data_IF_516313428276
#
_entry.id   IF_516313428276
#
_cell.length_a   1.000
_cell.length_b   1.000
_cell.length_c   1.000
_cell.angle_alpha   90.00
_cell.angle_beta   90.00
_cell.angle_gamma   90.00
#
_symmetry.space_group_name_H-M   'P 1'
#
loop_
_entity.id
_entity.type
_entity.pdbx_description
1 polymer ?
#
# COMPACT_ATOMS: atom_id res chain seq x y z
N UNK A 1 -27.82 -7.04 23.28
CA UNK A 1 -26.96 -6.66 23.21
C UNK A 1 -25.49 -7.56 22.52
N UNK A 2 -25.28 -7.32 20.99
CA UNK A 2 -24.89 -8.33 20.12
C UNK A 2 -23.05 -7.65 20.27
N UNK A 3 -23.03 -8.60 22.02
CA UNK A 3 -21.27 -8.69 22.01
C UNK A 3 -20.68 -9.21 20.66
N UNK A 4 -19.65 -7.98 20.17
CA UNK A 4 -18.58 -8.39 18.94
C UNK A 4 -18.42 -9.70 18.77
N UNK A 5 -18.85 -10.40 17.91
CA UNK A 5 -18.86 -11.18 16.46
C UNK A 5 -17.16 -11.09 16.23
N UNK A 6 -16.45 -12.26 16.98
CA UNK A 6 -14.92 -11.71 16.38
C UNK A 6 -15.22 -12.05 14.75
N UNK A 7 -15.92 -12.37 14.19
CA UNK A 7 -15.61 -12.21 12.33
C UNK A 7 -16.09 -11.00 12.41
N UNK A 8 -17.02 -9.99 12.69
CA UNK A 8 -17.12 -8.53 12.39
C UNK A 8 -16.66 -7.69 12.35
N UNK A 9 -15.24 -7.97 13.66
CA UNK A 9 -14.19 -7.28 13.72
C UNK A 9 -13.36 -7.51 12.77
N UNK A 10 -12.67 -8.47 12.51
CA UNK A 10 -11.96 -9.28 11.41
C UNK A 10 -12.10 -8.66 10.10
N UNK A 11 -13.61 -8.30 9.33
CA UNK A 11 -13.81 -8.00 8.48
C UNK A 11 -14.15 -6.46 8.59
N UNK A 12 -14.13 -6.23 9.71
CA UNK A 12 -14.15 -4.54 9.87
C UNK A 12 -12.82 -3.98 9.25
N UNK A 13 -11.82 -4.67 9.94
CA UNK A 13 -10.49 -4.54 9.99
C UNK A 13 -10.02 -4.61 8.50
N UNK A 14 -10.46 -5.71 7.78
CA UNK A 14 -9.54 -6.01 6.58
C UNK A 14 -10.09 -5.16 5.89
N UNK A 15 -11.37 -4.47 5.63
CA UNK A 15 -11.73 -3.46 5.03
C UNK A 15 -11.24 -2.29 5.52
N UNK A 16 -10.54 -1.74 6.69
CA UNK A 16 -10.33 -0.84 6.75
C UNK A 16 -8.37 -0.60 6.22
N UNK A 17 -7.76 -2.13 6.09
CA UNK A 17 -6.76 -2.34 5.73
C UNK A 17 -6.91 -2.36 4.31
N UNK A 18 -7.46 -2.79 3.62
CA UNK A 18 -8.09 -2.63 2.14
C UNK A 18 -8.14 -1.71 1.24
N UNK A 19 -8.74 -0.43 2.05
CA UNK A 19 -9.34 0.84 1.60
C UNK A 19 -7.56 1.34 2.07
N UNK A 20 -6.71 1.61 2.93
CA UNK A 20 -5.76 2.12 3.47
C UNK A 20 -4.78 1.94 2.64
N UNK A 21 -4.64 0.22 2.00
CA UNK A 21 -3.47 -0.52 0.61
C UNK A 21 -4.06 0.32 -0.84
N UNK A 22 -4.98 0.43 -0.97
CA UNK A 22 -5.82 1.07 -2.03
C UNK A 22 -5.38 2.70 -2.25
N UNK A 23 -5.50 3.34 -1.03
CA UNK A 23 -5.01 5.03 -1.40
C UNK A 23 -3.52 4.95 -1.13
N UNK A 24 -2.76 3.66 -0.87
CA UNK A 24 -0.75 3.85 -0.80
C UNK A 24 -0.52 3.66 -1.95
N UNK A 25 -1.69 2.58 -2.71
CA UNK A 25 -1.26 2.39 -4.57
C UNK A 25 -1.17 3.38 -5.11
N UNK A 26 -2.29 3.92 -4.86
CA UNK A 26 -2.54 5.11 -5.59
C UNK A 26 -1.47 6.31 -5.64
N UNK A 27 -1.07 6.84 -4.36
CA UNK A 27 -0.19 7.41 -3.80
C UNK A 27 1.16 7.19 -4.68
N UNK A 28 1.43 6.25 -4.80
CA UNK A 28 2.81 5.15 -5.54
C UNK A 28 2.98 5.57 -6.46
N UNK A 29 1.27 5.62 -7.79
CA UNK A 29 1.52 5.49 -8.98
C UNK A 29 1.50 7.07 -9.24
N UNK A 30 0.91 7.84 -8.65
CA UNK A 30 0.99 9.29 -8.82
C UNK A 30 2.30 10.08 -8.73
N UNK A 31 3.05 9.59 -7.30
CA UNK A 31 4.69 9.66 -7.55
C UNK A 31 5.73 9.12 -8.32
N UNK A 32 5.40 7.84 -8.67
CA UNK A 32 6.12 7.19 -9.93
C UNK A 32 6.02 8.12 -11.80
N UNK A 33 4.10 8.57 -11.78
CA UNK A 33 4.08 9.54 -12.74
C UNK A 33 4.72 11.07 -12.40
N UNK A 34 5.06 11.25 -12.00
CA UNK A 34 5.72 12.55 -11.57
C UNK A 34 6.91 12.86 -11.66
N UNK A 35 7.62 11.62 -11.37
CA UNK A 35 8.95 11.22 -11.48
C UNK A 35 9.23 11.28 -13.00
N UNK A 36 8.54 10.40 -13.72
CA UNK A 36 8.56 10.20 -15.03
C UNK A 36 7.89 11.41 -15.86
N UNK A 37 7.44 12.29 -15.72
CA UNK A 37 7.25 13.66 -16.03
C UNK A 37 8.71 14.55 -16.02
N UNK A 38 9.53 14.26 -14.71
CA UNK A 38 10.39 15.24 -14.26
C UNK A 38 11.58 14.75 -15.29
N UNK A 39 11.73 13.51 -15.20
CA UNK A 39 12.51 12.98 -16.04
C UNK A 39 12.65 13.32 -17.71
N UNK A 40 11.01 13.60 -18.41
CA UNK A 40 11.49 13.69 -19.33
C UNK A 40 11.69 15.14 -19.90
N UNK A 41 11.14 15.73 -18.70
CA UNK A 41 11.56 17.55 -18.59
C UNK A 41 13.22 17.80 -18.71
N UNK A 42 13.28 17.05 -17.63
CA UNK A 42 15.25 16.93 -17.25
C UNK A 42 16.07 17.26 -18.99
N UNK A 43 15.69 16.98 -19.67
CA UNK A 43 16.19 16.67 -21.45
C UNK A 43 16.59 17.92 -21.61
N UNK A 44 15.68 19.01 -21.64
CA UNK A 44 15.64 20.49 -21.94
C UNK A 44 15.47 21.39 -20.97
N UNK A 45 14.98 21.02 -19.65
CA UNK A 45 15.28 22.10 -18.40
C UNK A 45 15.60 21.62 -17.03
N UNK A 46 17.09 22.68 -17.25
CA UNK A 46 18.21 22.46 -15.80
C UNK A 46 17.55 22.16 -14.25
N UNK A 47 16.20 23.44 -14.09
CA UNK A 47 15.59 23.05 -13.06
C UNK A 47 14.88 21.82 -12.84
N UNK A 48 14.75 20.94 -13.40
CA UNK A 48 13.86 19.68 -13.72
C UNK A 48 14.97 19.06 -13.32
N UNK A 49 16.37 18.72 -14.02
CA UNK A 49 17.76 18.18 -14.03
C UNK A 49 17.99 18.51 -12.41
N UNK A 50 18.44 19.54 -11.87
CA UNK A 50 18.83 19.79 -10.80
C UNK A 50 17.74 19.00 -9.60
N UNK A 51 16.36 19.00 -10.33
CA UNK A 51 15.11 18.83 -9.43
C UNK A 51 15.15 16.85 -8.68
N UNK A 52 15.87 16.59 -10.29
CA UNK A 52 15.52 14.86 -10.28
C UNK A 52 17.42 14.67 -9.31
N UNK A 53 18.12 15.64 -9.70
CA UNK A 53 19.17 15.32 -8.56
C UNK A 53 19.29 15.47 -7.07
N UNK A 54 18.35 16.28 -6.43
CA UNK A 54 18.19 16.28 -5.42
C UNK A 54 17.38 15.53 -5.10
N UNK A 55 16.02 15.42 -5.89
CA UNK A 55 15.00 13.81 -5.61
C UNK A 55 16.16 12.64 -5.38
N UNK A 56 16.71 12.32 -5.93
CA UNK A 56 17.67 11.17 -6.25
C UNK A 56 18.62 10.92 -4.92
N UNK A 57 19.09 12.40 -4.73
CA UNK A 57 20.07 12.60 -3.05
C UNK A 57 19.20 12.35 -1.71
N UNK A 58 18.01 13.01 -1.96
CA UNK A 58 17.04 12.81 -0.60
C UNK A 58 16.56 11.05 -0.52
N UNK A 59 16.07 10.61 -1.73
CA UNK A 59 15.11 8.98 -2.08
C UNK A 59 16.70 8.04 -2.78
N UNK A 60 17.51 8.01 -2.34
CA UNK A 60 18.90 7.48 -2.75
C UNK A 60 18.09 5.84 -3.29
N UNK A 61 16.97 5.13 -2.57
CA UNK A 61 16.38 4.09 -2.89
C UNK A 61 15.03 3.94 -3.55
N UNK A 62 14.71 5.19 -4.17
CA UNK A 62 13.60 6.11 -4.79
C UNK A 62 12.54 5.59 -3.71
N UNK A 63 11.11 4.27 -4.47
CA UNK A 63 10.15 4.31 -3.87
C UNK A 63 10.64 2.67 -3.54
N UNK A 64 11.71 2.24 -3.21
CA UNK A 64 11.67 0.76 -2.81
C UNK A 64 11.10 0.80 -1.45
N UNK A 65 11.20 1.67 -0.45
CA UNK A 65 10.77 1.48 1.05
C UNK A 65 9.15 1.46 0.71
N UNK A 66 8.35 2.46 0.13
CA UNK A 66 6.93 2.41 0.00
C UNK A 66 6.49 0.99 -0.24
N UNK A 67 7.28 0.55 -1.93
CA UNK A 67 7.12 -0.80 -2.22
C UNK A 67 7.16 -2.24 -1.28
N UNK A 68 8.18 -1.98 0.08
CA UNK A 68 8.32 -2.59 0.96
C UNK A 68 6.75 -2.95 1.58
N UNK A 69 6.64 -1.21 1.99
CA UNK A 69 5.54 -1.24 3.24
C UNK A 69 4.05 -1.62 2.55
N UNK A 70 3.43 -1.56 0.96
CA UNK A 70 2.75 -2.13 0.48
C UNK A 70 2.53 -3.66 0.90
N UNK A 71 3.84 -4.20 0.06
CA UNK A 71 3.94 -5.72 0.28
C UNK A 71 3.40 -6.31 1.49
N UNK A 72 3.88 -5.72 2.49
CA UNK A 72 3.97 -5.97 4.20
C UNK A 72 2.52 -6.10 4.54
N UNK A 73 1.98 -5.35 4.25
CA UNK A 73 0.17 -4.86 4.17
C UNK A 73 -0.71 -5.33 3.37
N UNK A 74 -0.19 -6.12 2.32
CA UNK A 74 -0.84 -7.05 1.51
C UNK A 74 -0.69 -8.75 2.26
N UNK A 75 0.68 -8.41 3.05
CA UNK A 75 1.06 -10.14 3.79
C UNK A 75 0.07 -9.82 4.70
N UNK A 76 -0.21 -8.87 5.36
CA UNK A 76 -0.99 -8.82 6.41
C UNK A 76 -2.65 -9.21 6.46
N UNK A 77 -2.73 -8.42 5.21
CA UNK A 77 -4.10 -8.73 4.70
C UNK A 77 -4.79 -9.89 4.34
N UNK A 78 -3.64 -10.69 3.76
CA UNK A 78 -3.53 -12.13 3.26
C UNK A 78 -3.61 -13.23 4.48
N UNK A 79 -3.14 -12.44 5.71
CA UNK A 79 -2.66 -14.00 6.68
C UNK A 79 -4.73 -13.91 7.64
N UNK A 80 -4.68 -12.43 7.22
CA UNK A 80 -5.93 -12.06 8.11
C UNK A 80 -7.84 -12.51 7.12
N UNK A 81 -7.34 -13.07 5.83
CA UNK A 81 -8.11 -13.29 5.04
C UNK A 81 -8.06 -15.24 5.56
N UNK A 82 -6.84 -15.78 5.48
CA UNK A 82 -7.31 -17.13 5.72
C UNK A 82 -7.91 -17.60 7.26
N UNK A 83 -7.10 -16.59 8.57
CA UNK A 83 -8.25 -16.84 9.80
C UNK A 83 -9.60 -16.48 10.15
N UNK A 84 -9.61 -15.75 8.80
CA UNK A 84 -11.73 -15.08 8.71
C UNK A 84 -11.73 -16.56 8.13
N UNK A 85 -11.33 -17.41 6.69
CA UNK A 85 -11.79 -18.50 6.23
C UNK A 85 -11.82 -19.74 7.38
N UNK A 86 -10.68 -19.93 8.46
CA UNK A 86 -10.89 -20.76 9.23
C UNK A 86 -11.60 -20.94 10.25
N UNK A 87 -12.17 -19.25 10.61
CA UNK A 87 -13.82 -19.28 11.79
C UNK A 87 -14.51 -19.94 11.25
N UNK A 88 -14.87 -19.30 9.60
CA UNK A 88 -15.67 -19.94 9.31
C UNK A 88 -15.91 -21.44 9.16
N UNK A 89 -14.89 -21.63 8.96
CA UNK A 89 -15.27 -23.33 8.59
C UNK A 89 -15.38 -24.27 9.76
N UNK A 90 -14.98 -23.64 10.87
CA UNK A 90 -14.95 -23.81 12.30
C UNK A 90 -16.54 -23.84 12.51
N UNK A 91 -17.27 -22.63 12.52
CA UNK A 91 -18.26 -22.43 12.49
C UNK A 91 -19.73 -23.28 11.98
N UNK A 92 -19.12 -23.85 10.21
CA UNK A 92 -19.75 -24.64 9.95
C UNK A 92 -19.58 -26.58 10.02
N UNK A 93 -18.70 -26.74 10.84
CA UNK A 93 -18.27 -27.95 11.95
C UNK A 93 -18.79 -28.44 13.01
N UNK A 94 -19.89 -27.19 13.18
CA UNK A 94 -20.28 -27.68 14.57
C UNK A 94 -21.93 -28.27 14.66
#
# INVERSE_FOLDING_TARGET
>A
MNENNPIQYMLSDLQRGYKKLDSDIGQLKNFQQQIELLKARANYDVNAKETLLRLDAAFPNGLKQEKVKIAASLSQITMQIKQLETQLKNINTE
#
